data_IF_811155630232
#
_entry.id   IF_811155630232
#
_cell.length_a   1.000
_cell.length_b   1.000
_cell.length_c   1.000
_cell.angle_alpha   90.00
_cell.angle_beta   90.00
_cell.angle_gamma   90.00
#
_symmetry.space_group_name_H-M   'P 1'
#
loop_
_entity.id
_entity.type
_entity.pdbx_description
1 polymer ?
#
# COMPACT_ATOMS: atom_id res chain seq x y z
N UNK A 1 12.17 13.19 12.16
CA UNK A 1 12.26 11.82 11.82
C UNK A 1 11.12 11.17 12.99
N UNK A 2 9.99 10.12 12.20
CA UNK A 2 9.42 8.87 12.34
C UNK A 2 10.39 7.71 12.83
N UNK A 3 10.52 7.51 14.50
CA UNK A 3 11.21 6.33 14.85
C UNK A 3 10.24 4.90 14.52
N UNK A 4 10.26 4.30 12.80
CA UNK A 4 9.89 2.99 12.88
C UNK A 4 10.80 1.92 13.45
N UNK A 5 9.73 0.90 14.19
CA UNK A 5 10.09 -0.47 14.77
C UNK A 5 10.85 -1.15 13.31
N UNK A 6 11.85 -2.03 13.89
CA UNK A 6 12.01 -2.29 12.60
C UNK A 6 11.19 -3.63 12.66
N UNK A 7 10.83 -4.32 11.34
CA UNK A 7 9.95 -5.55 11.19
C UNK A 7 8.51 -4.98 11.21
N UNK A 8 8.08 -4.01 11.25
CA UNK A 8 6.88 -3.32 11.19
C UNK A 8 6.26 -3.14 9.86
N UNK A 9 6.32 -4.14 8.79
CA UNK A 9 5.68 -3.85 7.49
C UNK A 9 4.33 -3.30 7.69
N UNK A 10 3.50 -3.72 8.51
CA UNK A 10 1.89 -3.57 8.49
C UNK A 10 1.70 -1.80 9.19
N UNK A 11 2.86 -1.01 9.24
CA UNK A 11 3.20 0.15 9.72
C UNK A 11 3.56 0.97 8.58
N UNK A 12 3.80 0.41 7.32
CA UNK A 12 3.94 0.92 6.30
C UNK A 12 2.73 1.14 4.85
N UNK A 13 2.78 2.35 4.98
CA UNK A 13 1.46 2.45 4.37
C UNK A 13 1.42 2.29 2.90
N UNK A 14 2.61 2.09 2.26
CA UNK A 14 3.13 2.02 0.61
C UNK A 14 2.66 0.82 0.54
N UNK A 15 2.84 -0.30 1.67
CA UNK A 15 2.32 -1.80 1.32
C UNK A 15 0.86 -2.46 0.87
N UNK A 16 0.05 -0.80 1.19
CA UNK A 16 -1.23 -0.93 0.88
C UNK A 16 -2.06 -0.18 -0.28
N UNK A 17 -0.53 0.17 -0.81
CA UNK A 17 -0.99 1.08 -2.51
C UNK A 17 -0.38 0.40 -2.96
N UNK A 18 0.75 -1.11 -2.75
CA UNK A 18 1.07 -2.17 -3.58
C UNK A 18 0.11 -3.29 -3.84
N UNK A 19 -0.83 -3.60 -2.95
CA UNK A 19 -1.48 -4.19 -2.92
C UNK A 19 -2.64 -3.69 -3.90
N UNK A 20 -3.00 -2.40 -3.51
CA UNK A 20 -4.12 -1.56 -4.35
C UNK A 20 -3.78 -1.59 -6.12
N UNK A 21 -2.26 -1.38 -5.87
CA UNK A 21 -1.74 -1.65 -7.69
C UNK A 21 -1.82 -2.87 -8.42
N UNK A 22 -1.13 -3.76 -7.60
CA UNK A 22 -1.27 -5.31 -8.02
C UNK A 22 -3.15 -5.22 -8.17
N UNK A 23 -3.50 -5.14 -7.27
CA UNK A 23 -5.51 -5.76 -7.67
C UNK A 23 -5.83 -4.72 -8.91
N UNK A 24 -5.34 -3.38 -9.35
CA UNK A 24 -5.91 -2.37 -10.44
C UNK A 24 -5.18 -3.05 -11.74
N UNK A 25 -3.84 -3.54 -11.81
CA UNK A 25 -3.18 -4.16 -12.80
C UNK A 25 -3.91 -5.74 -13.02
N UNK A 26 -4.26 -6.46 -12.14
CA UNK A 26 -4.69 -7.95 -12.18
C UNK A 26 -5.99 -7.61 -12.69
N UNK A 27 -7.32 -6.37 -12.67
CA UNK A 27 -8.43 -6.28 -12.99
C UNK A 27 -8.41 -5.41 -14.52
N UNK A 28 -7.25 -5.49 -15.40
CA UNK A 28 -7.14 -5.39 -16.57
C UNK A 28 -7.45 -5.96 -17.53
N UNK A 29 -8.42 -5.83 -18.53
CA UNK A 29 -9.00 -6.71 -19.81
C UNK A 29 -7.56 -6.97 -20.58
N UNK A 30 -7.10 -6.31 -20.89
CA UNK A 30 -5.97 -6.35 -21.74
C UNK A 30 -4.60 -6.68 -20.72
N UNK A 31 -4.05 -7.79 -20.57
CA UNK A 31 -2.97 -8.15 -19.79
C UNK A 31 -1.90 -7.72 -20.48
N UNK A 32 -0.62 -7.06 -20.00
CA UNK A 32 0.28 -7.03 -20.08
C UNK A 32 1.43 -7.99 -20.76
N UNK A 33 2.03 -7.72 -21.95
CA UNK A 33 3.01 -8.69 -22.56
C UNK A 33 4.13 -8.17 -22.37
N UNK A 34 4.97 -8.48 -21.39
CA UNK A 34 6.16 -8.06 -21.60
C UNK A 34 7.12 -7.03 -20.93
N UNK A 35 7.88 -6.83 -20.47
CA UNK A 35 8.40 -5.85 -19.60
C UNK A 35 7.91 -4.49 -20.14
N UNK A 36 7.78 -3.55 -20.96
CA UNK A 36 7.36 -2.50 -21.35
C UNK A 36 6.06 -1.95 -20.89
N UNK A 37 5.43 -3.13 -21.61
CA UNK A 37 3.71 -2.88 -21.47
C UNK A 37 3.27 -3.02 -19.91
N UNK A 38 3.83 -3.77 -19.47
CA UNK A 38 4.12 -3.80 -17.62
C UNK A 38 4.41 -2.88 -17.17
N UNK A 39 5.33 -2.32 -17.70
CA UNK A 39 5.82 -1.08 -16.94
C UNK A 39 4.54 0.18 -16.77
N UNK A 40 4.16 0.17 -18.35
CA UNK A 40 2.98 1.31 -19.06
C UNK A 40 1.71 1.12 -18.37
N UNK A 41 1.23 -0.15 -18.24
CA UNK A 41 0.40 -0.47 -17.34
C UNK A 41 0.18 -0.09 -15.73
N UNK A 42 1.49 -0.72 -15.49
CA UNK A 42 1.96 0.43 -13.80
C UNK A 42 1.65 2.00 -13.72
N UNK A 43 2.07 2.70 -14.76
CA UNK A 43 1.62 3.77 -14.68
C UNK A 43 0.72 4.40 -14.84
N UNK A 44 -0.68 3.84 -15.83
CA UNK A 44 -1.39 4.04 -15.79
C UNK A 44 -2.02 3.58 -14.94
N UNK A 45 -2.39 2.11 -14.29
CA UNK A 45 -3.25 2.45 -13.14
C UNK A 45 -2.76 2.53 -11.34
N UNK A 46 -1.47 2.98 -11.76
CA UNK A 46 -0.96 3.93 -10.70
C UNK A 46 -1.41 5.57 -10.59
N UNK A 47 -1.49 5.97 -11.94
CA UNK A 47 -2.25 7.72 -11.66
C UNK A 47 -4.09 7.36 -11.31
N UNK A 48 -4.60 6.31 -11.57
CA UNK A 48 -5.78 5.76 -10.98
C UNK A 48 -6.02 5.71 -9.58
N UNK A 49 -4.99 5.66 -8.58
CA UNK A 49 -5.29 5.59 -7.44
C UNK A 49 -5.30 6.74 -6.93
N UNK A 50 -6.69 7.05 -6.91
CA UNK A 50 -7.32 8.50 -5.81
C UNK A 50 -6.77 8.94 -4.66
N UNK A 51 -6.86 10.38 -4.30
CA UNK A 51 -6.03 10.80 -3.83
C UNK A 51 -6.75 10.55 -2.17
N UNK A 52 -8.08 10.63 -2.04
CA UNK A 52 -8.61 10.22 -0.89
C UNK A 52 -8.05 8.84 -0.55
N UNK A 53 -8.29 7.92 -1.26
CA UNK A 53 -7.66 6.51 -0.87
C UNK A 53 -6.13 6.47 0.04
N UNK A 54 -5.25 7.56 -0.57
CA UNK A 54 -4.38 8.05 0.14
C UNK A 54 -4.07 8.69 1.57
N UNK A 55 -4.99 9.71 1.58
CA UNK A 55 -5.50 10.40 2.53
C UNK A 55 -6.36 9.39 3.82
N UNK A 56 -7.12 8.60 3.78
CA UNK A 56 -7.49 7.47 4.04
C UNK A 56 -6.11 6.72 5.45
N UNK A 57 -5.68 6.56 3.79
CA UNK A 57 -4.01 5.54 4.32
C UNK A 57 -3.32 6.46 5.51
N UNK A 58 -2.81 7.62 5.41
CA UNK A 58 -2.58 8.34 6.25
C UNK A 58 -3.24 8.68 7.38
N UNK A 59 -4.78 8.70 7.27
CA UNK A 59 -5.31 8.85 8.65
C UNK A 59 -5.97 8.00 9.46
N UNK A 60 -5.16 6.91 8.91
CA UNK A 60 -5.20 5.50 9.62
C UNK A 60 -4.22 5.01 10.63
N UNK A 61 -2.71 5.97 10.47
CA UNK A 61 -1.03 5.41 10.53
C UNK A 61 -1.55 5.46 11.91
N UNK A 62 -2.09 6.82 13.22
CA UNK A 62 -2.51 6.63 14.70
C UNK A 62 -2.83 5.82 15.10
N UNK A 63 -3.72 4.92 13.86
CA UNK A 63 -4.76 4.08 14.60
C UNK A 63 -4.00 2.60 14.33
N UNK A 64 -2.80 2.12 13.69
CA UNK A 64 -1.41 1.27 13.14
C UNK A 64 -0.83 1.39 14.14
N UNK A 65 -0.41 2.91 14.88
CA UNK A 65 1.14 2.79 15.63
C UNK A 65 0.25 2.39 16.89
N UNK A 66 -1.25 2.65 17.00
CA UNK A 66 -1.39 2.09 18.60
C UNK A 66 -1.68 0.43 18.61
N UNK A 67 -2.41 0.31 17.69
CA UNK A 67 -2.02 -1.41 17.78
C UNK A 67 -1.19 -1.84 17.39
N UNK A 68 0.15 -1.64 17.08
CA UNK A 68 1.59 -2.37 17.33
C UNK A 68 1.87 -2.29 18.71
N UNK A 69 1.89 -0.70 19.29
CA UNK A 69 2.13 -0.50 20.75
C UNK A 69 1.36 -1.66 21.29
N UNK A 70 -0.18 -1.63 21.50
CA UNK A 70 -1.34 -2.53 22.24
C UNK A 70 -0.53 -4.15 21.94
N UNK A 71 0.08 -4.50 20.72
CA UNK A 71 0.93 -5.90 20.81
C UNK A 71 2.40 -6.17 21.09
N UNK A 72 2.72 -4.63 21.34
CA UNK A 72 4.03 -5.12 22.09
C UNK A 72 5.27 -5.27 21.10
N UNK A 73 5.19 -4.51 19.82
CA UNK A 73 5.39 -4.60 18.66
C UNK A 73 5.57 -5.55 17.87
N UNK A 74 4.09 -6.26 17.86
CA UNK A 74 4.04 -7.69 17.35
C UNK A 74 3.19 -7.26 16.16
N UNK A 75 2.51 -8.24 15.47
CA UNK A 75 1.53 -8.34 13.88
C UNK A 75 0.87 -7.56 14.42
N UNK A 76 -0.15 -6.75 13.37
CA UNK A 76 -1.16 -6.66 13.99
C UNK A 76 -1.90 -6.68 12.79
N UNK A 77 -3.50 -6.20 12.55
CA UNK A 77 -4.55 -6.21 11.46
C UNK A 77 -4.10 -5.67 10.11
N UNK A 78 -3.41 -4.97 10.57
CA UNK A 78 -2.74 -4.19 9.28
C UNK A 78 -1.83 -4.34 8.39
#
# INVERSE_FOLDING_TARGET
IMNYPPQSLDLNPIENVWIRLKELISRRKHKARGRADFTEAMREEWSQISKDFLLKLCDSMPGRYKACLKNKRGATKY
#
